data_IF_046087363322
#
_entry.id   IF_046087363322
#
_cell.length_a   1.000
_cell.length_b   1.000
_cell.length_c   1.000
_cell.angle_alpha   90.00
_cell.angle_beta   90.00
_cell.angle_gamma   90.00
#
_symmetry.space_group_name_H-M   'P 1'
#
loop_
_entity.id
_entity.type
_entity.pdbx_description
1 polymer ?
#
# COMPACT_ATOMS: atom_id res chain seq x y z
N UNK A 1 -2.18 12.62 -6.41
CA UNK A 1 -1.92 11.38 -6.52
C UNK A 1 -0.92 10.92 -5.27
N UNK A 2 -1.13 10.02 -4.45
CA UNK A 2 -0.17 9.70 -3.65
C UNK A 2 0.27 8.57 -3.67
N UNK A 3 1.97 8.34 -3.17
CA UNK A 3 2.57 7.61 -3.57
C UNK A 3 3.40 6.82 -2.35
N UNK A 4 3.32 5.57 -2.32
CA UNK A 4 4.46 4.82 -0.91
C UNK A 4 5.53 4.85 -1.28
N UNK A 5 6.66 4.97 -0.97
CA UNK A 5 8.23 5.06 -1.17
C UNK A 5 9.11 3.93 -0.17
N UNK A 6 9.79 2.76 -1.03
CA UNK A 6 10.50 2.30 0.09
C UNK A 6 11.86 2.63 0.17
N UNK A 7 12.04 2.94 1.64
CA UNK A 7 13.63 3.93 1.53
C UNK A 7 14.02 2.35 2.73
N UNK A 8 15.48 2.22 1.81
CA UNK A 8 16.17 1.71 2.49
C UNK A 8 16.74 2.91 4.12
N UNK A 9 16.54 1.93 5.15
CA UNK A 9 16.70 2.73 6.58
C UNK A 9 17.89 3.99 6.93
N UNK A 10 19.07 3.45 6.22
CA UNK A 10 20.56 4.53 6.08
C UNK A 10 20.02 5.78 5.68
N UNK A 11 19.00 5.74 4.40
CA UNK A 11 18.92 6.91 3.90
C UNK A 11 17.41 7.39 3.98
N UNK A 12 16.95 7.06 4.93
CA UNK A 12 15.79 7.71 5.23
C UNK A 12 15.81 9.17 5.81
N UNK A 13 16.67 9.32 6.82
CA UNK A 13 16.91 11.03 7.33
C UNK A 13 17.49 11.48 5.76
N UNK A 14 17.95 11.33 5.17
CA UNK A 14 18.55 11.87 4.05
C UNK A 14 16.95 12.41 3.06
N UNK A 15 16.61 11.40 2.82
CA UNK A 15 15.19 11.55 1.58
C UNK A 15 13.95 12.22 2.56
N UNK A 16 14.05 12.41 4.10
CA UNK A 16 12.82 13.09 4.88
C UNK A 16 13.34 14.28 4.80
N UNK A 17 14.79 15.08 4.89
CA UNK A 17 15.11 16.12 4.43
C UNK A 17 15.27 16.58 3.11
N UNK A 18 15.25 16.30 1.97
CA UNK A 18 15.18 16.38 0.65
C UNK A 18 12.88 16.63 0.61
N UNK A 19 12.55 15.53 1.11
CA UNK A 19 10.90 15.74 0.88
C UNK A 19 10.29 17.39 1.83
N UNK A 20 10.79 17.28 2.46
CA UNK A 20 10.85 18.78 3.97
C UNK A 20 11.07 19.90 2.89
N UNK A 21 12.22 19.95 2.22
CA UNK A 21 12.69 20.90 1.85
C UNK A 21 11.68 21.62 0.25
N UNK A 22 10.49 20.68 -0.21
CA UNK A 22 9.69 20.87 -1.00
C UNK A 22 8.34 21.23 -0.76
N UNK A 23 8.22 22.56 -0.64
CA UNK A 23 6.97 22.99 -0.41
C UNK A 23 5.84 22.85 -0.99
N UNK A 24 5.67 21.62 -1.95
CA UNK A 24 4.23 21.28 -2.42
C UNK A 24 4.25 19.85 -2.00
N UNK A 25 5.10 19.42 -1.15
CA UNK A 25 4.81 17.80 -0.43
C UNK A 25 4.36 18.14 0.63
N UNK A 26 3.26 17.37 0.63
CA UNK A 26 2.58 16.89 2.48
C UNK A 26 3.43 15.04 2.53
N UNK A 27 3.95 15.60 3.83
CA UNK A 27 4.76 13.77 3.77
C UNK A 27 3.30 13.33 5.28
N UNK A 28 3.15 12.25 4.62
CA UNK A 28 2.80 11.52 6.50
C UNK A 28 3.28 10.56 6.61
N UNK A 29 4.01 10.02 7.90
CA UNK A 29 4.57 8.63 7.91
C UNK A 29 3.34 8.03 7.96
N UNK A 30 3.80 6.56 8.13
CA UNK A 30 3.10 5.58 8.51
C UNK A 30 3.60 3.98 8.71
N UNK A 31 3.34 3.46 9.78
CA UNK A 31 4.21 2.84 10.39
C UNK A 31 3.95 1.63 9.25
N UNK A 32 4.96 0.33 9.51
CA UNK A 32 5.35 -0.83 8.58
C UNK A 32 3.78 -1.49 8.36
N UNK A 33 3.52 -1.72 9.35
CA UNK A 33 2.08 -2.24 9.44
C UNK A 33 1.11 -2.15 8.47
N UNK A 34 1.00 -0.73 8.66
CA UNK A 34 0.14 0.02 8.09
C UNK A 34 0.46 0.32 6.20
N UNK A 35 1.71 0.05 6.03
CA UNK A 35 2.63 0.12 4.53
C UNK A 35 1.97 -1.32 3.91
N UNK A 36 1.86 -2.63 5.14
CA UNK A 36 1.42 -4.06 4.35
C UNK A 36 0.32 -3.92 4.28
N UNK A 37 -0.84 -3.38 5.19
CA UNK A 37 -2.05 -3.46 4.88
C UNK A 37 -2.97 -2.85 3.75
N UNK A 38 -1.73 -1.90 3.85
CA UNK A 38 -2.96 -0.59 2.31
C UNK A 38 -2.07 -1.50 0.89
N UNK A 39 -1.35 -2.06 1.11
CA UNK A 39 -0.42 -3.19 -0.21
C UNK A 39 -1.23 -3.71 -0.35
N UNK A 40 -1.68 -4.90 0.99
CA UNK A 40 -2.37 -6.34 0.77
C UNK A 40 -4.33 -5.44 0.13
N UNK A 41 -4.55 -4.86 0.84
CA UNK A 41 -5.54 -4.04 0.37
C UNK A 41 -6.01 -3.51 -0.90
N UNK A 42 -4.55 -3.30 -1.76
CA UNK A 42 -5.05 -2.44 -3.16
C UNK A 42 -4.47 -3.56 -3.98
N UNK A 43 -3.89 -4.35 -3.59
CA UNK A 43 -4.12 -6.09 -4.36
C UNK A 43 -5.40 -6.52 -4.14
N UNK A 44 -5.96 -6.89 -3.16
CA UNK A 44 -7.46 -7.35 -2.64
C UNK A 44 -8.35 -6.67 -3.73
N UNK A 45 -7.92 -5.33 -3.57
CA UNK A 45 -9.44 -4.73 -4.38
C UNK A 45 -9.04 -4.99 -6.22
N UNK A 46 -7.67 -5.32 -6.58
CA UNK A 46 -7.39 -5.56 -7.74
C UNK A 46 -7.69 -6.35 -8.21
N UNK A 47 -7.69 -7.47 -7.86
CA UNK A 47 -7.99 -8.96 -7.51
C UNK A 47 -9.91 -9.28 -7.66
N UNK A 48 -10.33 -8.07 -7.20
CA UNK A 48 -11.84 -8.20 -7.06
C UNK A 48 -12.73 -7.47 -8.43
N UNK A 49 -11.53 -7.00 -8.96
CA UNK A 49 -11.47 -6.19 -10.06
C UNK A 49 -11.72 -6.91 -11.17
N UNK A 50 -11.35 -7.89 -11.08
CA UNK A 50 -10.85 -9.43 -12.35
C UNK A 50 -11.54 -10.27 -12.20
N UNK A 51 -12.26 -10.28 -10.59
CA UNK A 51 -13.41 -11.33 -10.34
C UNK A 51 -14.87 -10.92 -11.06
N UNK A 52 -15.23 -9.61 -11.12
CA UNK A 52 -16.12 -8.95 -11.50
C UNK A 52 -15.90 -8.72 -13.53
N UNK A 53 -14.69 -8.79 -13.69
CA UNK A 53 -14.53 -8.83 -15.13
C UNK A 53 -14.76 -10.32 -16.00
N UNK A 54 -15.18 -11.50 -14.55
CA UNK A 54 -15.36 -12.67 -15.06
C UNK A 54 -13.60 -12.98 -15.36
N UNK A 55 -12.66 -12.51 -14.76
CA UNK A 55 -11.21 -13.37 -15.27
C UNK A 55 -10.46 -14.30 -14.22
N UNK A 56 -11.23 -14.56 -13.34
CA UNK A 56 -10.57 -14.89 -12.52
C UNK A 56 -12.21 -15.41 -11.16
N UNK A 57 -11.71 -16.28 -10.50
CA UNK A 57 -12.65 -16.61 -9.77
C UNK A 57 -12.45 -16.16 -8.04
N UNK A 58 -13.69 -15.77 -7.69
CA UNK A 58 -13.89 -15.09 -6.29
C UNK A 58 -13.69 -16.49 -5.17
N UNK A 59 -13.12 -16.08 -3.80
CA UNK A 59 -13.38 -16.54 -2.89
C UNK A 59 -14.48 -16.04 -1.84
N UNK A 60 -14.74 -16.75 -1.11
CA UNK A 60 -16.17 -16.14 0.01
C UNK A 60 -15.29 -15.18 0.88
N UNK A 61 -15.62 -14.28 1.56
CA UNK A 61 -15.37 -13.27 2.72
C UNK A 61 -15.08 -14.32 3.99
N UNK A 62 -15.76 -15.56 3.80
CA UNK A 62 -15.02 -16.43 5.39
C UNK A 62 -13.81 -16.71 4.87
N UNK A 63 -13.78 -17.25 3.68
CA UNK A 63 -12.49 -18.40 2.84
C UNK A 63 -11.33 -17.12 3.17
N UNK A 64 -11.26 -16.28 2.96
CA UNK A 64 -10.59 -15.15 3.08
C UNK A 64 -10.15 -15.07 4.44
N UNK A 65 -10.62 -14.65 5.27
CA UNK A 65 -10.38 -14.31 6.78
C UNK A 65 -9.60 -15.67 6.94
N UNK A 66 -9.96 -17.48 6.54
CA UNK A 66 -9.47 -18.20 7.44
C UNK A 66 -8.22 -18.36 6.99
N UNK A 67 -7.74 -17.78 5.55
CA UNK A 67 -6.44 -17.98 5.17
C UNK A 67 -5.50 -17.06 5.49
N UNK A 68 -5.75 -15.81 6.25
CA UNK A 68 -4.79 -14.91 6.96
C UNK A 68 -4.78 -15.34 8.36
#
# INVERSE_FOLDING_TARGET
>A
MKVLIDIKESKVPFVLELLNSLQFIKMTPITEEKAALISDLREAVGELKLIRQGKMKGISAKELIDDL
#
